data_IF_292116765160
#
_entry.id   IF_292116765160
#
_cell.length_a   1.000
_cell.length_b   1.000
_cell.length_c   1.000
_cell.angle_alpha   90.00
_cell.angle_beta   90.00
_cell.angle_gamma   90.00
#
_symmetry.space_group_name_H-M   'P 1'
#
loop_
_entity.id
_entity.type
_entity.pdbx_description
1 polymer ?
#
# COMPACT_ATOMS: atom_id res chain seq x y z
N UNK A 1 -17.56 26.37 -28.89
CA UNK A 1 -18.49 26.87 -29.66
C UNK A 1 -18.74 27.86 -28.34
N UNK A 2 -18.05 28.62 -28.19
CA UNK A 2 -18.48 29.40 -26.92
C UNK A 2 -19.68 30.18 -27.12
N UNK A 3 -20.58 29.93 -25.93
CA UNK A 3 -21.77 29.97 -25.71
C UNK A 3 -21.58 31.67 -24.85
N UNK A 4 -23.28 32.31 -25.56
CA UNK A 4 -22.71 33.78 -25.03
C UNK A 4 -23.90 33.96 -23.67
N UNK A 5 -23.24 34.98 -22.94
CA UNK A 5 -24.21 34.87 -21.23
C UNK A 5 -25.81 34.90 -21.63
N UNK A 6 -26.15 35.84 -22.27
CA UNK A 6 -27.29 35.46 -22.92
C UNK A 6 -28.12 34.43 -23.36
N UNK A 7 -27.30 33.41 -23.80
CA UNK A 7 -27.75 32.03 -23.91
C UNK A 7 -27.59 31.19 -23.13
N UNK A 8 -26.93 31.29 -21.91
CA UNK A 8 -26.54 30.46 -20.84
C UNK A 8 -27.78 31.05 -19.58
N UNK A 9 -27.91 32.48 -20.18
CA UNK A 9 -29.34 33.07 -18.98
C UNK A 9 -30.59 32.09 -19.50
N UNK A 10 -31.17 32.28 -21.17
CA UNK A 10 -32.22 31.91 -21.54
C UNK A 10 -32.10 30.51 -21.14
N UNK A 11 -31.42 29.71 -21.79
CA UNK A 11 -31.33 28.02 -21.36
C UNK A 11 -31.52 27.90 -19.64
N UNK A 12 -31.09 28.66 -19.45
CA UNK A 12 -31.46 28.44 -17.50
C UNK A 12 -32.82 28.77 -16.97
N UNK A 13 -33.50 30.29 -17.72
CA UNK A 13 -34.96 29.98 -17.51
C UNK A 13 -35.58 29.17 -18.01
N UNK A 14 -35.52 28.73 -19.04
CA UNK A 14 -36.30 27.72 -20.04
C UNK A 14 -36.44 26.37 -18.96
N UNK A 15 -35.18 25.90 -18.63
CA UNK A 15 -34.94 24.81 -17.48
C UNK A 15 -35.91 25.09 -16.35
N UNK A 16 -35.93 26.17 -15.58
CA UNK A 16 -36.64 26.47 -14.32
C UNK A 16 -37.99 26.89 -14.74
N UNK A 17 -38.69 27.18 -16.02
CA UNK A 17 -40.12 27.33 -16.33
C UNK A 17 -40.54 25.37 -16.84
N UNK A 18 -39.80 25.01 -17.32
CA UNK A 18 -39.91 23.25 -17.21
C UNK A 18 -39.66 22.41 -15.87
N UNK A 19 -39.68 22.68 -15.10
CA UNK A 19 -39.39 22.71 -14.12
C UNK A 19 -40.70 23.31 -13.29
N UNK A 20 -40.95 24.18 -13.24
CA UNK A 20 -42.17 24.92 -12.66
C UNK A 20 -43.59 24.25 -13.30
N UNK A 21 -43.63 24.03 -14.82
CA UNK A 21 -44.34 23.86 -15.39
C UNK A 21 -44.71 22.46 -15.17
N UNK A 22 -43.62 21.21 -14.27
CA UNK A 22 -43.57 19.49 -14.03
C UNK A 22 -43.35 19.22 -15.55
N UNK A 23 -42.65 19.47 -16.64
CA UNK A 23 -42.14 18.89 -17.74
C UNK A 23 -41.18 17.99 -17.81
N UNK A 24 -40.25 18.94 -16.49
CA UNK A 24 -39.21 17.72 -16.36
C UNK A 24 -39.57 17.92 -14.56
N UNK A 25 -38.89 16.78 -14.08
CA UNK A 25 -38.98 15.92 -13.06
C UNK A 25 -37.86 16.72 -12.32
N UNK A 26 -37.90 17.20 -10.99
CA UNK A 26 -36.71 17.39 -10.10
C UNK A 26 -35.78 15.86 -9.83
N UNK A 27 -36.05 15.08 -9.97
CA UNK A 27 -35.58 14.05 -10.07
C UNK A 27 -34.67 13.29 -11.59
N UNK A 28 -34.96 13.90 -12.79
CA UNK A 28 -34.57 14.15 -14.24
C UNK A 28 -33.10 14.55 -13.74
N UNK A 29 -33.23 16.31 -13.08
CA UNK A 29 -32.42 16.97 -13.42
C UNK A 29 -31.49 16.31 -12.56
N UNK A 30 -31.68 15.81 -10.95
CA UNK A 30 -30.71 14.87 -10.93
C UNK A 30 -29.77 14.21 -10.94
N UNK A 31 -30.31 13.08 -11.89
CA UNK A 31 -30.04 12.15 -12.76
C UNK A 31 -29.02 12.29 -13.93
N UNK A 32 -29.79 13.49 -14.45
CA UNK A 32 -28.77 14.21 -15.43
C UNK A 32 -27.08 14.92 -14.92
N UNK A 33 -27.40 15.35 -14.00
CA UNK A 33 -26.59 16.04 -13.18
C UNK A 33 -25.03 15.10 -12.54
N UNK A 34 -25.73 13.88 -12.25
CA UNK A 34 -24.43 12.72 -12.10
C UNK A 34 -24.62 11.92 -13.00
N UNK A 35 -25.06 11.87 -14.07
CA UNK A 35 -24.34 11.63 -15.38
C UNK A 35 -23.18 12.28 -15.91
N UNK A 36 -23.24 13.53 -15.88
CA UNK A 36 -22.53 14.44 -16.32
C UNK A 36 -21.15 14.77 -15.33
N UNK A 37 -21.43 14.45 -13.51
CA UNK A 37 -20.32 14.67 -12.68
C UNK A 37 -19.83 12.89 -12.91
N UNK A 38 -20.17 12.20 -13.27
CA UNK A 38 -19.74 10.72 -13.60
C UNK A 38 -18.78 10.50 -14.84
N UNK A 39 -19.08 11.56 -15.86
CA UNK A 39 -18.48 11.92 -17.41
C UNK A 39 -17.40 13.07 -16.82
N UNK A 40 -17.12 13.87 -16.40
CA UNK A 40 -16.16 14.66 -16.01
C UNK A 40 -15.00 14.63 -14.88
N UNK A 41 -15.68 13.44 -13.65
CA UNK A 41 -14.59 12.99 -12.80
C UNK A 41 -14.95 11.74 -12.53
N UNK A 42 -15.26 10.97 -13.34
CA UNK A 42 -15.70 9.25 -13.33
C UNK A 42 -14.36 8.42 -13.63
N UNK A 43 -13.55 9.58 -14.40
CA UNK A 43 -12.63 8.68 -15.00
C UNK A 43 -11.44 9.80 -14.88
N UNK A 44 -10.09 8.81 -14.16
CA UNK A 44 -8.92 9.33 -14.04
C UNK A 44 -7.89 8.91 -14.90
N UNK A 45 -7.27 10.11 -15.62
CA UNK A 45 -6.12 9.59 -16.69
C UNK A 45 -4.76 9.66 -16.19
N UNK A 46 -4.83 10.06 -14.90
CA UNK A 46 -3.05 10.16 -14.43
C UNK A 46 -2.53 11.00 -13.70
N UNK A 47 -1.56 11.24 -13.69
CA UNK A 47 -1.04 12.74 -13.15
C UNK A 47 -1.07 14.19 -13.55
N UNK A 48 -1.43 13.83 -14.88
CA UNK A 48 -1.35 14.97 -15.63
C UNK A 48 -2.96 15.32 -16.06
N UNK A 49 -3.78 14.49 -15.35
CA UNK A 49 -5.29 14.90 -15.54
C UNK A 49 -5.31 17.05 -14.63
N UNK A 50 -5.91 17.48 -15.39
CA UNK A 50 -6.60 18.58 -14.41
C UNK A 50 -7.17 17.99 -13.38
N UNK A 51 -7.42 17.65 -13.10
CA UNK A 51 -8.26 17.28 -12.21
C UNK A 51 -7.91 16.26 -10.78
N UNK A 52 -6.50 16.00 -11.02
CA UNK A 52 -5.55 15.15 -10.41
C UNK A 52 -6.06 15.26 -8.78
N UNK A 53 -5.70 16.73 -8.54
CA UNK A 53 -5.54 17.19 -7.03
C UNK A 53 -7.23 16.97 -6.51
N UNK A 54 -8.30 16.76 -6.89
CA UNK A 54 -9.61 17.37 -6.88
C UNK A 54 -9.70 15.59 -6.45
N UNK A 55 -9.33 14.83 -7.46
CA UNK A 55 -9.60 13.38 -7.38
C UNK A 55 -8.60 12.63 -6.05
N UNK A 56 -7.74 13.29 -5.80
CA UNK A 56 -6.57 13.22 -4.86
C UNK A 56 -7.26 12.97 -3.51
N UNK A 57 -8.02 14.32 -3.59
CA UNK A 57 -8.72 14.52 -2.52
C UNK A 57 -9.92 13.80 -2.01
N UNK A 58 -10.94 13.83 -3.04
CA UNK A 58 -11.70 12.71 -2.76
C UNK A 58 -11.57 11.25 -2.34
N UNK A 59 -10.26 11.20 -2.94
CA UNK A 59 -10.15 9.55 -2.48
C UNK A 59 -9.91 9.51 -0.58
N UNK A 60 -8.78 10.51 -0.54
CA UNK A 60 -8.91 10.92 1.22
C UNK A 60 -9.72 10.61 1.72
N UNK A 61 -11.06 11.92 1.40
CA UNK A 61 -12.15 11.10 2.05
C UNK A 61 -12.84 10.28 2.30
N UNK A 62 -12.99 9.65 0.99
CA UNK A 62 -13.56 8.46 0.58
C UNK A 62 -13.03 7.40 1.45
N UNK A 63 -11.86 6.95 1.30
CA UNK A 63 -10.95 6.29 2.38
C UNK A 63 -11.44 6.75 3.76
N UNK A 64 -11.48 7.85 4.34
CA UNK A 64 -11.82 8.34 5.96
C UNK A 64 -13.24 7.93 5.93
N UNK A 65 -14.01 8.06 5.14
CA UNK A 65 -15.70 7.27 5.37
C UNK A 65 -15.37 5.99 5.39
N UNK A 66 -14.73 4.98 5.45
CA UNK A 66 -14.48 3.88 5.13
C UNK A 66 -15.07 2.96 4.05
N UNK A 67 -14.80 3.88 2.33
CA UNK A 67 -14.88 3.38 1.46
C UNK A 67 -14.41 2.27 1.05
N UNK A 68 -13.51 1.45 1.40
CA UNK A 68 -12.82 0.45 1.01
C UNK A 68 -12.73 -0.70 2.46
N UNK A 69 -12.93 -1.53 2.29
CA UNK A 69 -12.68 -2.44 3.23
C UNK A 69 -10.56 -2.46 3.42
N UNK A 70 -10.58 -3.16 4.46
CA UNK A 70 -8.73 -3.54 4.93
C UNK A 70 -8.10 -4.20 3.53
N UNK A 71 -8.97 -5.47 3.59
CA UNK A 71 -8.43 -6.28 2.56
C UNK A 71 -8.68 -5.98 1.02
N UNK A 72 -9.24 -4.93 0.70
CA UNK A 72 -9.32 -4.49 -0.72
C UNK A 72 -8.52 -3.49 -0.74
N UNK A 73 -8.17 -3.18 0.04
CA UNK A 73 -7.11 -1.97 0.26
C UNK A 73 -5.35 -2.48 0.04
N UNK A 74 -5.73 -3.26 0.67
CA UNK A 74 -4.27 -4.69 0.79
C UNK A 74 -3.93 -5.02 -0.69
N UNK A 75 -4.99 -5.56 -1.44
CA UNK A 75 -4.94 -5.76 -3.01
C UNK A 75 -4.70 -4.71 -3.67
N UNK A 76 -5.27 -3.45 -3.58
CA UNK A 76 -4.33 -2.26 -3.85
C UNK A 76 -3.13 -1.72 -4.13
N UNK A 77 -2.88 -2.03 -2.45
CA UNK A 77 -1.45 -1.73 -1.98
C UNK A 77 -0.38 -3.22 -3.44
N UNK A 78 -1.13 -4.50 -3.45
CA UNK A 78 -0.21 -4.65 -4.53
C UNK A 78 0.16 -4.74 -5.95
N UNK A 79 -1.44 -3.95 -6.24
CA UNK A 79 -1.49 -3.78 -7.62
C UNK A 79 -0.40 -2.54 -7.88
N UNK A 80 -0.31 -1.52 -6.29
CA UNK A 80 0.57 -0.44 -6.90
C UNK A 80 2.40 -0.68 -6.62
N UNK A 81 2.47 -1.90 -5.48
CA UNK A 81 3.88 -2.68 -6.13
C UNK A 81 4.18 -2.58 -7.32
N UNK A 82 3.41 -3.79 -7.71
CA UNK A 82 3.69 -4.44 -9.09
C UNK A 82 3.83 -3.54 -10.40
N UNK A 83 3.13 -1.93 -10.15
CA UNK A 83 3.29 -1.13 -11.34
C UNK A 83 5.16 0.05 -10.54
N UNK A 84 5.18 -0.40 -10.02
CA UNK A 84 6.93 0.35 -9.34
C UNK A 84 7.99 -0.54 -10.05
N UNK A 85 8.66 0.47 -10.98
CA UNK A 85 9.53 -0.87 -11.29
C UNK A 85 10.49 -1.37 -10.38
N UNK A 86 10.86 -2.32 -10.97
CA UNK A 86 11.41 -3.68 -9.68
C UNK A 86 12.84 -2.35 -9.26
N UNK A 87 12.70 -2.08 -7.90
CA UNK A 87 13.97 -1.13 -7.69
C UNK A 87 14.94 -2.73 -7.03
N UNK A 88 15.72 -3.14 -8.31
CA UNK A 88 16.69 -4.42 -7.87
C UNK A 88 17.64 -3.95 -6.59
N UNK A 89 16.61 -3.83 -5.59
CA UNK A 89 17.65 -4.22 -4.37
C UNK A 89 18.35 -5.09 -4.45
N UNK A 90 19.57 -5.45 -4.65
CA UNK A 90 20.45 -6.51 -4.79
C UNK A 90 20.43 -7.06 -2.85
N UNK A 91 19.43 -8.08 -2.79
CA UNK A 91 19.39 -8.53 -1.39
C UNK A 91 20.66 -8.90 -1.10
N UNK A 92 21.39 -8.74 -0.70
CA UNK A 92 22.52 -9.41 -0.10
C UNK A 92 22.46 -10.49 0.48
N UNK A 93 23.50 -11.55 0.05
CA UNK A 93 23.27 -13.01 1.01
C UNK A 93 22.51 -13.20 2.10
N UNK A 94 21.47 -13.75 2.26
CA UNK A 94 20.50 -14.29 2.73
C UNK A 94 21.11 -14.67 4.15
N UNK A 95 20.32 -14.42 5.37
CA UNK A 95 20.98 -14.53 6.61
C UNK A 95 21.22 -15.97 6.99
N UNK A 96 20.36 -17.11 5.91
CA UNK A 96 20.66 -18.33 5.60
C UNK A 96 22.51 -18.94 4.79
N UNK A 97 22.58 -17.83 3.92
CA UNK A 97 23.42 -17.92 3.17
C UNK A 97 25.24 -17.67 4.16
N UNK A 98 24.62 -16.51 4.98
CA UNK A 98 25.57 -16.02 5.92
C UNK A 98 25.64 -17.23 7.02
N UNK A 99 24.97 -17.68 7.42
CA UNK A 99 24.88 -18.77 8.70
C UNK A 99 25.83 -20.01 8.37
N UNK A 100 25.60 -20.35 6.72
CA UNK A 100 26.41 -21.27 6.39
C UNK A 100 27.17 -21.39 5.96
N UNK A 101 28.50 -20.07 5.27
CA UNK A 101 29.54 -19.38 5.41
C UNK A 101 30.00 -19.64 6.82
N UNK A 102 29.72 -19.13 7.80
CA UNK A 102 29.91 -19.06 9.08
C UNK A 102 30.47 -20.58 9.83
N UNK A 103 29.63 -21.93 9.12
CA UNK A 103 29.32 -22.57 9.88
C UNK A 103 30.57 -23.63 8.61
N UNK A 104 30.65 -23.35 7.84
CA UNK A 104 31.94 -24.04 6.92
C UNK A 104 33.43 -23.88 7.55
N UNK A 105 33.83 -23.26 8.64
CA UNK A 105 34.85 -23.00 8.71
C UNK A 105 35.81 -23.31 9.97
N UNK A 106 34.32 -24.13 11.04
CA UNK A 106 34.49 -24.96 11.96
C UNK A 106 35.19 -26.66 11.93
N UNK A 107 36.15 -26.56 11.08
CA UNK A 107 36.96 -27.71 11.35
C UNK A 107 37.81 -27.74 12.07
N UNK A 108 36.83 -27.52 13.44
CA UNK A 108 37.06 -27.97 15.12
C UNK A 108 37.29 -29.34 15.24
N UNK A 109 38.17 -30.13 15.18
CA UNK A 109 38.07 -31.31 15.73
C UNK A 109 37.37 -31.36 16.95
N UNK A 110 36.16 -31.19 17.55
CA UNK A 110 35.80 -31.70 19.05
C UNK A 110 35.21 -33.06 18.63
N UNK A 111 36.28 -34.03 18.62
CA UNK A 111 36.03 -35.55 18.85
C UNK A 111 35.66 -35.58 20.93
N UNK A 112 34.79 -36.25 20.72
CA UNK A 112 34.69 -36.35 22.19
C UNK A 112 36.11 -36.17 23.00
N UNK A 113 36.32 -35.21 24.12
CA UNK A 113 37.28 -35.41 24.92
C UNK A 113 37.75 -37.22 25.46
N UNK A 114 39.20 -37.09 25.21
CA UNK A 114 39.50 -38.54 25.61
C UNK A 114 39.03 -38.98 27.51
N UNK A 115 38.51 -40.07 28.09
CA UNK A 115 38.70 -39.92 29.10
C UNK A 115 39.51 -39.29 30.43
N UNK A 116 40.53 -39.79 29.91
CA UNK A 116 42.21 -39.28 30.51
C UNK A 116 42.14 -37.91 31.13
N UNK A 117 41.90 -36.71 29.98
CA UNK A 117 41.81 -35.28 29.86
C UNK A 117 40.19 -34.87 30.98
N UNK A 118 39.50 -35.70 30.50
CA UNK A 118 38.25 -35.23 31.63
C UNK A 118 38.73 -36.21 32.67
N UNK A 119 39.24 -36.84 33.64
CA UNK A 119 39.63 -37.36 34.67
C UNK A 119 40.61 -36.38 35.23
N UNK A 120 41.55 -36.11 34.48
CA UNK A 120 42.80 -35.34 35.08
C UNK A 120 42.04 -33.75 35.32
N UNK A 121 41.13 -32.94 34.57
CA UNK A 121 40.45 -32.08 34.93
C UNK A 121 39.62 -32.17 36.16
N UNK A 122 38.73 -32.96 36.32
CA UNK A 122 38.21 -33.66 37.65
C UNK A 122 39.21 -33.64 38.75
N UNK A 123 40.43 -34.78 38.88
CA UNK A 123 41.00 -34.29 39.74
C UNK A 123 42.05 -32.72 40.22
N UNK A 124 42.10 -32.19 39.41
CA UNK A 124 42.58 -31.00 39.32
C UNK A 124 41.39 -30.30 39.85
N UNK A 125 40.40 -30.58 40.14
CA UNK A 125 39.11 -29.53 40.58
C UNK A 125 39.05 -29.93 42.14
N UNK A 126 39.32 -31.00 42.57
CA UNK A 126 38.92 -31.80 43.75
C UNK A 126 40.10 -31.61 44.29
N UNK A 127 41.37 -31.39 43.96
CA UNK A 127 42.39 -30.89 44.12
C UNK A 127 42.74 -29.15 45.24
N UNK A 128 41.76 -28.45 44.16
CA UNK A 128 41.45 -27.41 44.60
C UNK A 128 40.41 -26.97 45.78
N UNK A 129 39.44 -27.71 46.40
CA UNK A 129 38.59 -27.71 47.55
C UNK A 129 39.46 -28.54 48.48
N UNK A 130 40.45 -29.00 48.14
CA UNK A 130 41.09 -29.49 49.64
C UNK A 130 41.91 -28.29 50.31
N UNK A 131 42.48 -27.59 49.09
CA UNK A 131 42.93 -26.22 49.71
C UNK A 131 42.34 -25.32 50.82
N UNK A 132 40.91 -24.91 51.08
CA UNK A 132 40.07 -24.26 51.97
C UNK A 132 39.72 -24.79 53.31
#
# INVERSE_FOLDING_TARGET
>A
MTQTPEQLMDAAMDIAAAVTDGTIAPTEIEAATLAKCREAVGVVYGPHDPLWELHRDITRQYLHAGGLTVEELLEWVAVMRSRQPETVVESGPSWIEQALAEGADDEGDDGPMPADEVLARASKAIAALDDE
#
